data_IF_077329065214
#
_entry.id   IF_077329065214
#
_cell.length_a   1.000
_cell.length_b   1.000
_cell.length_c   1.000
_cell.angle_alpha   90.00
_cell.angle_beta   90.00
_cell.angle_gamma   90.00
#
_symmetry.space_group_name_H-M   'P 1'
#
loop_
_entity.id
_entity.type
_entity.pdbx_description
1 polymer ?
#
# COMPACT_ATOMS: atom_id res chain seq x y z
N UNK A 1 -9.51 -4.59 -2.02
CA UNK A 1 -8.63 -2.90 -2.70
C UNK A 1 -9.65 -2.46 -3.33
N UNK A 2 -10.06 -1.65 -4.04
CA UNK A 2 -10.85 -1.08 -4.46
C UNK A 2 -10.18 -1.02 -6.52
N UNK A 3 -11.55 -1.02 -7.10
CA UNK A 3 -10.86 -0.84 -8.78
C UNK A 3 -10.71 0.14 -8.72
N UNK A 4 -11.54 1.66 -8.04
CA UNK A 4 -10.57 2.71 -8.39
C UNK A 4 -8.94 3.14 -7.89
N UNK A 5 -9.16 2.28 -6.82
CA UNK A 5 -7.25 2.49 -6.49
C UNK A 5 -6.55 2.03 -7.45
N UNK A 6 -7.18 0.77 -8.47
CA UNK A 6 -6.14 0.06 -9.23
C UNK A 6 -5.83 1.25 -10.75
N UNK A 7 -6.97 1.98 -10.55
CA UNK A 7 -6.94 3.20 -11.48
C UNK A 7 -6.02 4.38 -11.60
N UNK A 8 -5.16 4.55 -10.51
CA UNK A 8 -5.10 5.26 -9.72
C UNK A 8 -3.38 5.23 -10.02
N UNK A 9 -3.15 4.00 -10.79
CA UNK A 9 -2.10 3.23 -10.58
C UNK A 9 -1.58 3.46 -12.07
N UNK A 10 -0.13 3.41 -11.92
CA UNK A 10 0.41 2.82 -13.73
C UNK A 10 0.50 1.34 -13.80
N UNK A 11 0.23 0.65 -14.92
CA UNK A 11 0.02 -0.48 -15.32
C UNK A 11 0.84 -1.71 -14.70
N UNK A 12 2.01 -0.98 -14.79
CA UNK A 12 3.00 -1.91 -14.06
C UNK A 12 2.88 -2.42 -12.45
N UNK A 13 2.50 -1.10 -11.72
CA UNK A 13 1.88 -1.26 -10.46
C UNK A 13 0.51 -1.82 -10.32
N UNK A 14 -0.22 -1.43 -10.89
CA UNK A 14 -1.48 -2.10 -10.89
C UNK A 14 -1.36 -3.77 -11.06
N UNK A 15 -0.52 -4.08 -11.63
CA UNK A 15 -0.09 -5.38 -12.28
C UNK A 15 0.28 -6.09 -10.87
N UNK A 16 1.18 -5.42 -10.15
CA UNK A 16 2.49 -6.24 -9.25
C UNK A 16 1.61 -6.31 -8.12
N UNK A 17 0.26 -4.98 -7.66
CA UNK A 17 -0.83 -4.60 -6.56
C UNK A 17 -1.65 -6.58 -6.75
N UNK A 18 -1.77 -6.44 -8.35
CA UNK A 18 -2.80 -8.37 -8.28
C UNK A 18 -2.30 -9.34 -8.03
N UNK A 19 -1.15 -9.25 -8.51
CA UNK A 19 -0.07 -10.39 -8.38
C UNK A 19 -0.12 -10.63 -6.86
N UNK A 20 0.56 -9.75 -5.82
CA UNK A 20 0.71 -9.50 -4.76
C UNK A 20 -0.57 -9.85 -3.81
N UNK A 21 -1.85 -9.95 -4.67
CA UNK A 21 -2.88 -10.05 -3.72
C UNK A 21 -3.19 -11.36 -3.83
N UNK A 22 -3.28 -12.25 -4.95
CA UNK A 22 -3.22 -13.35 -5.04
C UNK A 22 -1.79 -14.28 -4.42
N UNK A 23 -0.61 -13.66 -4.67
CA UNK A 23 -0.25 -14.38 -3.41
C UNK A 23 -0.41 -14.19 -1.64
N UNK A 24 -0.93 -13.80 -1.47
CA UNK A 24 -1.44 -13.40 -0.39
C UNK A 24 -2.23 -14.45 -0.01
N UNK A 25 -3.09 -14.61 -1.00
CA UNK A 25 -4.53 -15.57 -0.59
C UNK A 25 -4.45 -16.74 -1.16
N UNK A 26 -3.46 -17.58 -2.16
CA UNK A 26 -3.16 -18.84 -2.67
C UNK A 26 -1.98 -19.34 -2.16
N UNK A 27 -0.87 -18.58 -1.88
CA UNK A 27 0.17 -18.99 -1.95
C UNK A 27 0.37 -19.04 0.22
N UNK A 28 1.10 -17.84 0.33
CA UNK A 28 1.05 -17.38 1.28
C UNK A 28 0.06 -17.69 2.61
N UNK A 29 -1.29 -18.43 1.90
CA UNK A 29 -2.73 -18.44 2.38
C UNK A 29 -3.01 -17.66 3.52
N UNK A 30 -2.76 -16.38 4.00
CA UNK A 30 -3.32 -15.43 4.70
C UNK A 30 -4.56 -15.35 5.50
N UNK A 31 -4.98 -15.59 6.73
CA UNK A 31 -6.85 -15.11 7.27
C UNK A 31 -7.48 -14.30 6.25
N UNK A 32 -8.46 -14.60 6.10
CA UNK A 32 -9.38 -13.32 5.57
C UNK A 32 -9.14 -11.77 6.27
N UNK A 33 -9.19 -11.77 7.62
CA UNK A 33 -9.01 -10.43 8.21
C UNK A 33 -7.40 -9.71 7.46
N UNK A 34 -6.50 -10.81 7.94
CA UNK A 34 -5.42 -10.27 7.30
C UNK A 34 -5.39 -9.49 6.10
N UNK A 35 -5.65 -10.61 4.54
CA UNK A 35 -5.88 -10.24 3.37
C UNK A 35 -6.34 -8.76 3.53
N UNK A 36 -7.78 -8.69 4.40
CA UNK A 36 -8.41 -6.88 4.03
C UNK A 36 -7.60 -5.87 4.83
N UNK A 37 -7.05 -6.13 5.75
CA UNK A 37 -6.59 -5.28 6.41
C UNK A 37 -5.16 -4.91 5.82
N UNK A 38 -4.51 -5.81 5.00
CA UNK A 38 -3.30 -5.44 4.27
C UNK A 38 -3.53 -4.78 3.03
N UNK A 39 -5.00 -5.44 2.17
CA UNK A 39 -4.69 -5.06 1.25
C UNK A 39 -6.00 -3.71 1.37
N UNK A 40 -6.25 -3.29 2.19
CA UNK A 40 -6.98 -1.71 2.55
C UNK A 40 -5.32 -0.68 3.34
N UNK A 41 -4.18 -1.24 3.79
CA UNK A 41 -3.05 -0.36 4.06
C UNK A 41 -2.37 0.13 2.69
N UNK A 42 -2.12 -1.27 1.73
CA UNK A 42 -2.27 -0.46 0.44
C UNK A 42 -2.30 0.29 -0.32
N UNK A 43 -3.99 0.24 -0.37
CA UNK A 43 -4.82 0.91 -1.12
C UNK A 43 -4.75 2.31 -0.34
N UNK A 44 -4.43 2.75 0.98
CA UNK A 44 -4.59 3.73 1.40
C UNK A 44 -3.20 4.58 1.40
N UNK A 45 -2.11 3.47 1.13
CA UNK A 45 -0.72 3.58 0.85
C UNK A 45 -0.32 4.17 -0.76
N UNK A 46 -1.08 3.85 -1.26
CA UNK A 46 -1.13 4.15 -3.00
C UNK A 46 -1.63 5.40 -3.01
N UNK A 47 -3.12 5.86 -2.59
CA UNK A 47 -3.45 7.08 -2.64
C UNK A 47 -2.66 8.26 -2.00
N UNK A 48 -2.26 7.52 -0.75
CA UNK A 48 -1.76 8.86 -0.46
C UNK A 48 -0.38 9.02 -1.74
N UNK A 49 0.15 8.21 -2.10
CA UNK A 49 1.64 8.18 -3.32
C UNK A 49 1.04 9.24 -4.17
N UNK A 50 0.01 8.92 -4.88
CA UNK A 50 -0.76 9.77 -6.04
C UNK A 50 -0.59 11.34 -5.23
N UNK A 51 -1.13 11.69 -4.31
CA UNK A 51 -1.43 12.40 -3.38
C UNK A 51 -0.56 13.48 -3.53
N UNK A 52 0.67 12.73 -3.07
CA UNK A 52 1.95 13.59 -2.28
C UNK A 52 2.94 13.76 -3.54
N UNK A 53 2.95 12.75 -4.27
CA UNK A 53 4.05 13.09 -5.34
C UNK A 53 3.36 13.96 -6.83
N UNK A 54 1.86 14.07 -6.69
CA UNK A 54 1.15 14.66 -7.84
C UNK A 54 1.02 13.80 -9.08
N UNK A 55 1.41 12.76 -9.46
CA UNK A 55 1.80 11.91 -10.51
C UNK A 55 0.75 10.26 -10.19
N UNK A 56 1.01 9.99 -11.52
CA UNK A 56 0.14 8.31 -11.03
C UNK A 56 1.28 7.67 -10.52
N UNK A 57 1.34 6.80 -9.58
CA UNK A 57 2.18 5.88 -8.81
C UNK A 57 2.53 4.89 -10.00
N UNK A 58 3.54 4.92 -10.05
CA UNK A 58 4.41 3.68 -10.71
C UNK A 58 5.29 2.71 -10.12
N UNK A 59 5.89 1.40 -10.66
CA UNK A 59 6.85 0.85 -10.06
C UNK A 59 8.48 1.63 -9.99
N UNK A 60 8.68 2.63 -10.58
CA UNK A 60 9.89 3.74 -10.48
C UNK A 60 9.08 4.64 -9.34
N UNK A 61 7.70 5.35 -9.10
CA UNK A 61 7.47 6.34 -8.28
C UNK A 61 7.77 5.66 -7.12
N UNK A 62 7.88 3.79 -7.18
CA UNK A 62 8.24 3.13 -5.85
C UNK A 62 9.50 3.14 -5.51
N UNK A 63 10.10 2.59 -6.27
CA UNK A 63 11.55 2.84 -6.05
C UNK A 63 12.16 3.96 -5.70
N UNK A 64 11.37 5.14 -6.16
CA UNK A 64 12.40 6.22 -5.57
C UNK A 64 11.28 7.02 -3.84
N UNK A 65 10.69 6.14 -3.34
CA UNK A 65 9.99 6.07 -2.13
C UNK A 65 11.16 6.38 -0.86
N UNK A 66 11.63 7.20 -0.32
CA UNK A 66 12.56 7.53 0.82
C UNK A 66 11.99 7.33 2.71
N UNK A 67 12.55 7.85 3.12
CA UNK A 67 12.30 7.68 4.66
C UNK A 67 11.38 8.71 4.78
N UNK A 68 11.44 10.13 3.82
CA UNK A 68 10.36 11.39 4.23
C UNK A 68 8.75 10.90 3.92
N UNK A 69 8.97 9.88 2.79
CA UNK A 69 7.44 9.97 2.49
C UNK A 69 6.98 8.87 3.04
N UNK A 70 6.97 7.82 4.05
CA UNK A 70 6.93 6.71 4.69
C UNK A 70 6.26 7.97 6.22
N UNK A 71 7.21 8.93 6.97
CA UNK A 71 7.05 9.52 7.65
C UNK A 71 5.76 10.08 7.37
N UNK A 72 6.18 11.23 6.45
CA UNK A 72 4.71 11.89 5.56
C UNK A 72 3.33 11.29 6.02
N UNK A 73 3.46 9.99 5.28
CA UNK A 73 2.06 9.02 5.15
C UNK A 73 1.61 8.61 6.83
N UNK A 74 2.67 8.30 7.41
CA UNK A 74 1.91 8.03 8.92
C UNK A 74 1.87 9.28 10.32
N UNK A 75 2.08 10.40 9.41
CA UNK A 75 1.98 11.53 10.49
C UNK A 75 0.49 11.46 9.71
N UNK A 76 0.32 11.80 8.41
CA UNK A 76 -1.31 12.08 7.61
C UNK A 76 -1.92 10.83 8.11
N UNK A 77 -2.08 9.66 8.68
CA UNK A 77 -2.88 8.87 9.57
C UNK A 77 -2.84 9.02 10.93
N UNK A 78 -1.99 9.41 11.20
CA UNK A 78 -2.01 10.30 12.60
C UNK A 78 -2.86 11.35 12.78
N UNK A 79 -3.02 12.61 12.03
CA UNK A 79 -3.84 13.70 11.89
C UNK A 79 -5.51 12.82 11.48
N UNK A 80 -5.13 11.85 10.91
CA UNK A 80 -6.68 11.49 10.34
C UNK A 80 -7.21 10.46 12.00
N UNK A 81 -6.57 10.55 12.90
CA UNK A 81 -6.94 9.64 14.04
C UNK A 81 -7.01 8.11 14.10
N UNK A 82 -5.80 7.59 13.48
CA UNK A 82 -5.41 6.51 12.99
C UNK A 82 -4.45 5.64 14.59
N UNK A 83 -5.07 4.97 15.18
CA UNK A 83 -4.34 4.35 16.44
C UNK A 83 -3.57 4.11 15.59
N UNK A 84 -2.11 4.06 17.10
CA UNK A 84 -1.05 3.24 17.09
C UNK A 84 -0.65 1.93 16.50
N UNK A 85 -1.65 1.12 17.10
CA UNK A 85 -1.61 -0.02 16.55
C UNK A 85 -2.26 -0.32 15.18
N UNK A 86 -2.88 0.43 14.67
CA UNK A 86 -2.87 0.26 13.18
C UNK A 86 -2.43 1.17 12.08
N UNK A 87 -1.55 2.04 12.58
CA UNK A 87 -0.11 2.55 11.83
C UNK A 87 1.49 1.66 11.96
N UNK A 88 1.42 1.08 12.80
CA UNK A 88 2.45 -0.13 13.26
C UNK A 88 1.83 -1.64 11.98
N UNK A 89 0.85 -1.91 11.67
CA UNK A 89 0.37 -2.74 11.07
C UNK A 89 0.22 -2.50 9.26
N UNK A 90 -0.19 -0.67 9.30
CA UNK A 90 -0.26 -0.32 7.94
C UNK A 90 1.56 -0.68 7.51
N UNK A 91 2.58 -0.27 8.54
CA UNK A 91 3.65 -0.04 7.82
C UNK A 91 4.10 -1.61 7.48
N UNK A 92 3.28 -2.92 8.05
CA UNK A 92 3.92 -3.65 8.66
C UNK A 92 3.43 -4.61 6.98
N UNK A 93 1.90 -3.69 6.55
CA UNK A 93 1.61 -4.24 5.04
C UNK A 93 2.64 -3.53 4.30
N UNK A 94 2.81 -2.51 4.01
CA UNK A 94 4.08 -1.87 3.01
C UNK A 94 4.90 -2.52 3.02
N UNK A 95 5.91 -2.80 3.82
CA UNK A 95 7.28 -3.70 4.17
C UNK A 95 6.52 -4.96 3.06
N UNK A 96 5.17 -6.00 3.27
CA UNK A 96 5.18 -7.28 3.24
C UNK A 96 4.99 -7.12 1.28
N UNK A 97 4.63 -5.72 0.83
CA UNK A 97 4.28 -5.63 -0.38
C UNK A 97 5.84 -5.63 -1.26
N UNK A 98 6.45 -4.48 -0.51
CA UNK A 98 7.84 -4.38 -0.77
C UNK A 98 8.87 -5.61 -0.75
N UNK A 99 8.85 -6.44 -0.28
CA UNK A 99 9.51 -7.56 -0.11
C UNK A 99 9.21 -8.39 -0.73
N UNK A 100 7.82 -8.75 -1.45
CA UNK A 100 7.82 -9.69 -2.28
C UNK A 100 7.68 -9.58 -3.32
N UNK A 101 7.87 -7.98 -4.07
CA UNK A 101 8.23 -7.48 -5.19
C UNK A 101 9.33 -7.70 -5.74
#
# INVERSE_FOLDING_TARGET
MKAETLTLCADDLAKALGQWLDYLRYEKQVSRHTFRAYSADIEHFVRFLNTHHGETPGLNTLSEVGIRDFRAWLSRKAIEGTANASRARSLSSVKNFLRWL
#
